data_IF_227143344277
#
_entry.id   IF_227143344277
#
_cell.length_a   1.000
_cell.length_b   1.000
_cell.length_c   1.000
_cell.angle_alpha   90.00
_cell.angle_beta   90.00
_cell.angle_gamma   90.00
#
_symmetry.space_group_name_H-M   'P 1'
#
loop_
_entity.id
_entity.type
_entity.pdbx_description
1 polymer ?
#
# COMPACT_ATOMS: atom_id res chain seq x y z
N UNK A 1 -36.53 35.06 -1.99
CA UNK A 1 -36.82 34.23 -2.82
C UNK A 1 -35.65 33.69 -3.51
N UNK A 2 -35.34 34.70 -4.26
CA UNK A 2 -33.86 34.42 -5.47
C UNK A 2 -32.54 34.39 -4.11
N UNK A 3 -32.64 35.57 -3.25
CA UNK A 3 -31.72 35.17 -1.79
C UNK A 3 -31.56 34.05 -1.44
N UNK A 4 -32.74 33.08 -1.02
CA UNK A 4 -32.65 31.73 -0.51
C UNK A 4 -32.03 30.73 -1.33
N UNK A 5 -32.23 31.00 -2.64
CA UNK A 5 -31.92 30.13 -3.58
C UNK A 5 -30.59 30.41 -3.80
N UNK A 6 -30.01 31.51 -3.75
CA UNK A 6 -28.58 31.86 -3.69
C UNK A 6 -27.72 30.85 -2.55
N UNK A 7 -28.57 31.65 -1.66
CA UNK A 7 -27.53 31.17 -0.62
C UNK A 7 -27.67 29.70 -0.55
N UNK A 8 -28.67 28.65 -0.65
CA UNK A 8 -28.53 27.44 -0.09
C UNK A 8 -27.60 26.72 -1.40
N UNK A 9 -27.20 27.46 -2.82
CA UNK A 9 -26.44 26.51 -3.54
C UNK A 9 -25.18 27.76 -2.92
N UNK A 10 -25.04 28.31 -2.65
CA UNK A 10 -23.36 28.61 -1.94
C UNK A 10 -22.99 27.50 -0.90
N UNK A 11 -24.32 27.26 0.09
CA UNK A 11 -24.28 25.99 1.22
C UNK A 11 -24.12 24.64 0.50
N UNK A 12 -24.52 24.21 -0.70
CA UNK A 12 -24.19 22.93 -1.30
C UNK A 12 -23.16 22.98 -2.30
N UNK A 13 -22.11 24.46 -2.66
CA UNK A 13 -20.98 24.52 -2.89
C UNK A 13 -19.85 24.08 -1.96
N UNK A 14 -20.54 24.83 -1.05
CA UNK A 14 -19.34 24.78 0.66
C UNK A 14 -19.03 23.34 0.65
N UNK A 15 -20.29 23.04 0.72
CA UNK A 15 -20.14 21.19 1.20
C UNK A 15 -19.76 20.34 0.13
N UNK A 16 -19.81 20.62 -0.46
CA UNK A 16 -19.14 19.69 -1.72
C UNK A 16 -17.45 20.26 -1.84
N UNK A 17 -16.99 21.32 -1.82
CA UNK A 17 -15.64 21.64 -1.24
C UNK A 17 -14.89 21.11 0.02
N UNK A 18 -15.62 21.15 0.67
CA UNK A 18 -15.37 20.22 2.58
C UNK A 18 -15.31 19.23 1.71
N UNK A 19 -16.42 18.33 1.67
CA UNK A 19 -16.08 16.94 1.32
C UNK A 19 -15.17 16.47 -0.13
N UNK A 20 -14.95 17.54 -0.49
CA UNK A 20 -13.63 16.77 -2.12
C UNK A 20 -12.37 16.98 -0.68
N UNK A 21 -11.97 18.52 -0.66
CA UNK A 21 -11.31 18.78 0.57
C UNK A 21 -10.86 17.49 1.81
N UNK A 22 -11.59 16.68 2.52
CA UNK A 22 -11.58 15.90 3.36
C UNK A 22 -11.62 14.42 2.68
N UNK A 23 -11.93 14.09 1.08
CA UNK A 23 -11.64 13.00 0.75
C UNK A 23 -9.85 12.79 0.29
N UNK A 24 -9.59 14.32 -0.38
CA UNK A 24 -8.36 14.18 -0.67
C UNK A 24 -6.98 14.13 0.47
N UNK A 25 -8.00 14.94 1.50
CA UNK A 25 -6.83 14.47 2.90
C UNK A 25 -6.47 12.99 2.95
N UNK A 26 -7.75 12.54 2.87
CA UNK A 26 -8.06 10.94 3.30
C UNK A 26 -6.81 10.43 2.53
N UNK A 27 -6.99 10.38 1.15
CA UNK A 27 -5.91 10.05 0.22
C UNK A 27 -4.58 10.05 0.78
N UNK A 28 -4.42 11.62 0.89
CA UNK A 28 -2.91 12.17 1.12
C UNK A 28 -2.37 11.07 2.64
N UNK A 29 -3.14 10.70 3.56
CA UNK A 29 -2.92 10.01 4.58
C UNK A 29 -2.65 8.48 3.83
N UNK A 30 -3.26 7.99 3.62
CA UNK A 30 -3.41 6.63 2.76
C UNK A 30 -2.03 6.62 1.51
N UNK A 31 -1.74 7.95 1.03
CA UNK A 31 -0.26 7.66 0.40
C UNK A 31 0.61 7.36 1.22
N UNK A 32 1.07 8.84 2.21
CA UNK A 32 1.75 8.61 3.13
C UNK A 32 2.42 7.11 3.69
N UNK A 33 0.82 6.39 4.05
CA UNK A 33 0.85 5.23 4.57
C UNK A 33 1.42 3.83 3.59
N UNK A 34 0.28 4.06 2.70
CA UNK A 34 1.10 3.22 1.60
C UNK A 34 2.73 2.99 0.90
N UNK A 35 3.59 4.39 1.23
CA UNK A 35 4.48 5.03 0.85
C UNK A 35 5.71 4.04 2.07
N UNK A 36 4.88 4.00 3.20
CA UNK A 36 6.24 3.49 4.31
C UNK A 36 5.82 2.38 3.86
N UNK A 37 4.52 1.40 3.70
CA UNK A 37 4.67 -0.05 3.94
C UNK A 37 5.45 -0.56 2.05
N UNK A 38 5.58 -0.28 1.02
CA UNK A 38 6.31 -0.64 0.18
C UNK A 38 7.76 -0.23 0.66
N UNK A 39 8.51 0.62 1.31
CA UNK A 39 9.55 1.10 1.68
C UNK A 39 10.14 0.13 3.02
N UNK A 40 8.95 -0.57 3.40
CA UNK A 40 9.35 -1.51 4.54
C UNK A 40 9.47 -2.77 3.92
N UNK A 41 9.03 -3.15 3.15
CA UNK A 41 8.45 -4.20 1.96
C UNK A 41 10.22 -4.26 1.30
N UNK A 42 10.63 -3.41 0.62
CA UNK A 42 11.41 -3.56 -0.23
C UNK A 42 12.73 -3.18 0.76
N UNK A 43 12.86 -2.37 1.27
CA UNK A 43 14.55 -2.55 2.45
C UNK A 43 14.74 -3.17 3.65
N UNK A 44 13.50 -3.78 4.32
CA UNK A 44 13.84 -4.66 5.41
C UNK A 44 12.80 -6.39 4.83
N UNK A 45 11.85 -6.35 4.68
CA UNK A 45 10.95 -7.93 4.55
C UNK A 45 11.77 -8.62 3.44
N UNK A 46 11.23 -8.14 2.45
CA UNK A 46 12.45 -8.92 1.72
C UNK A 46 13.75 -9.19 1.31
N UNK A 47 14.59 -8.23 1.82
CA UNK A 47 15.98 -8.78 1.62
C UNK A 47 15.73 -10.09 2.76
N UNK A 48 14.92 -9.39 4.24
CA UNK A 48 15.52 -10.66 5.12
C UNK A 48 14.78 -11.78 4.69
N UNK A 49 13.79 -11.99 3.99
CA UNK A 49 13.07 -13.33 3.09
C UNK A 49 14.33 -14.09 2.29
N UNK A 50 14.81 -13.16 1.35
CA UNK A 50 15.79 -13.47 0.69
C UNK A 50 17.02 -14.54 1.39
N UNK A 51 17.39 -13.76 2.29
CA UNK A 51 18.47 -14.30 3.54
C UNK A 51 18.46 -15.22 3.82
N UNK A 52 17.06 -15.23 4.77
CA UNK A 52 16.51 -16.56 5.47
C UNK A 52 16.76 -17.77 4.30
N UNK A 53 15.70 -17.22 2.85
CA UNK A 53 15.75 -18.48 2.07
C UNK A 53 17.02 -18.89 1.51
N UNK A 54 17.84 -18.07 1.34
CA UNK A 54 19.26 -18.55 0.97
C UNK A 54 20.15 -19.43 1.88
N UNK A 55 19.58 -19.12 3.00
CA UNK A 55 20.68 -19.88 4.49
C UNK A 55 19.59 -21.28 4.68
N UNK A 56 18.58 -21.78 4.34
CA UNK A 56 17.87 -22.60 4.45
C UNK A 56 18.09 -23.39 3.10
N UNK A 57 18.38 -23.01 1.81
CA UNK A 57 19.02 -24.07 0.83
C UNK A 57 20.27 -24.24 0.87
N UNK A 58 20.71 -23.86 1.73
CA UNK A 58 22.12 -24.04 2.05
C UNK A 58 22.33 -24.90 2.93
N UNK A 59 21.49 -24.99 3.93
CA UNK A 59 21.32 -25.98 5.03
C UNK A 59 20.75 -27.53 4.59
N UNK A 60 19.30 -26.69 3.65
CA UNK A 60 18.83 -28.43 3.05
C UNK A 60 19.86 -29.52 2.01
N UNK A 61 21.04 -28.43 1.48
CA UNK A 61 22.08 -28.71 0.64
C UNK A 61 22.71 -29.36 1.22
N UNK A 62 23.32 -28.83 2.65
CA UNK A 62 24.19 -29.81 3.41
C UNK A 62 23.70 -31.10 4.18
N UNK A 63 22.07 -31.07 4.20
CA UNK A 63 21.88 -31.42 5.01
C UNK A 63 21.24 -31.43 6.93
N UNK A 64 21.55 -30.35 7.08
CA UNK A 64 21.86 -29.49 8.57
C UNK A 64 19.82 -29.31 8.92
N UNK A 65 19.65 -28.89 7.77
CA UNK A 65 17.79 -28.62 7.88
C UNK A 65 17.44 -29.62 6.59
N UNK A 66 15.96 -30.51 7.26
CA UNK A 66 14.93 -31.16 6.63
C UNK A 66 14.07 -29.95 5.06
N UNK A 67 13.33 -30.77 4.38
CA UNK A 67 12.67 -30.34 3.43
C UNK A 67 11.44 -29.37 4.55
N UNK A 68 11.11 -29.80 4.59
CA UNK A 68 10.00 -29.21 5.47
C UNK A 68 10.59 -27.62 6.17
N UNK A 69 11.63 -27.72 7.07
CA UNK A 69 11.92 -25.96 7.37
C UNK A 69 12.62 -25.41 5.56
N UNK A 70 12.66 -25.97 4.97
CA UNK A 70 13.78 -25.63 3.43
C UNK A 70 12.13 -25.04 2.38
N UNK A 71 11.03 -25.99 2.60
CA UNK A 71 9.85 -25.35 2.13
C UNK A 71 8.85 -24.49 2.74
N UNK A 72 9.20 -24.33 4.24
CA UNK A 72 8.76 -23.26 4.80
C UNK A 72 9.68 -22.19 4.49
N UNK A 73 10.47 -21.97 5.02
CA UNK A 73 11.13 -20.48 4.23
C UNK A 73 11.25 -20.10 2.52
N UNK A 74 11.13 -20.76 1.92
CA UNK A 74 10.29 -21.08 0.56
C UNK A 74 9.26 -20.09 0.49
N UNK A 75 8.07 -20.64 0.82
CA UNK A 75 7.20 -20.38 1.24
C UNK A 75 6.41 -18.80 1.66
N UNK A 76 7.38 -18.90 2.89
CA UNK A 76 7.44 -17.55 3.43
C UNK A 76 8.08 -16.40 2.54
N UNK A 77 8.86 -16.95 2.03
CA UNK A 77 9.98 -15.90 0.75
C UNK A 77 8.85 -15.27 -0.54
N UNK A 78 7.78 -16.34 -0.82
CA UNK A 78 6.83 -16.15 -1.77
C UNK A 78 5.43 -15.64 -0.93
N UNK A 79 5.17 -15.74 0.50
CA UNK A 79 4.16 -14.86 0.86
C UNK A 79 4.46 -13.01 1.14
N UNK A 80 5.78 -13.04 1.21
CA UNK A 80 6.62 -11.53 0.91
C UNK A 80 6.63 -10.52 0.35
N UNK A 81 7.20 -11.55 -1.31
CA UNK A 81 6.74 -11.34 -2.63
C UNK A 81 4.89 -10.84 -2.61
N UNK A 82 4.22 -11.46 -2.29
CA UNK A 82 3.38 -11.24 -3.08
C UNK A 82 2.57 -10.16 -2.05
N UNK A 83 2.87 -9.78 -0.89
CA UNK A 83 2.39 -8.87 -0.54
C UNK A 83 3.15 -7.54 -0.55
N UNK A 84 4.06 -7.82 -0.57
CA UNK A 84 5.38 -6.45 -1.37
C UNK A 84 4.01 -6.08 -2.88
N UNK A 85 3.50 -6.98 -3.89
CA UNK A 85 3.50 -6.74 -5.06
C UNK A 85 1.63 -5.68 -4.84
N UNK A 86 1.31 -6.54 -3.54
CA UNK A 86 -0.32 -5.77 -2.95
C UNK A 86 -0.23 -4.47 -2.46
N UNK A 87 1.16 -4.15 -1.83
CA UNK A 87 1.43 -2.80 -1.43
C UNK A 87 2.17 -2.00 -2.36
N UNK A 88 2.66 -2.39 -3.16
CA UNK A 88 2.93 -1.72 -4.46
C UNK A 88 1.67 -1.03 -5.41
N UNK A 89 0.77 -1.94 -5.61
CA UNK A 89 -0.80 -2.19 -6.40
C UNK A 89 -1.40 -0.81 -5.56
N UNK A 90 -1.44 -0.81 -4.18
CA UNK A 90 -2.57 -0.63 -3.71
C UNK A 90 -1.93 0.85 -3.31
N UNK A 91 -0.45 1.47 -3.29
CA UNK A 91 0.25 2.38 -3.47
C UNK A 91 -0.14 3.04 -4.73
N UNK A 92 -0.09 2.51 -5.84
CA UNK A 92 -0.16 3.15 -7.21
C UNK A 92 -2.14 3.81 -7.45
N UNK A 93 -2.83 2.71 -6.90
CA UNK A 93 -3.98 2.92 -6.76
C UNK A 93 -4.61 4.29 -5.75
N UNK A 94 -4.22 4.54 -4.90
CA UNK A 94 -4.07 5.61 -4.09
C UNK A 94 -3.87 7.04 -5.16
N UNK A 95 -2.52 6.74 -5.68
CA UNK A 95 -1.93 7.88 -6.49
C UNK A 95 -3.05 8.15 -7.77
N UNK A 96 -3.57 6.93 -8.28
CA UNK A 96 -4.19 7.56 -9.40
C UNK A 96 -5.86 8.10 -8.68
N UNK A 97 -5.82 7.58 -7.58
CA UNK A 97 -7.67 8.43 -6.89
C UNK A 97 -6.76 10.04 -7.11
N UNK A 98 -5.85 10.03 -6.40
CA UNK A 98 -5.24 11.16 -6.20
C UNK A 98 -5.35 12.48 -7.14
N UNK A 99 -4.53 12.03 -8.26
CA UNK A 99 -4.69 12.30 -9.93
C UNK A 99 -5.86 12.45 -10.24
N UNK A 100 -7.04 11.72 -10.27
CA UNK A 100 -8.69 11.79 -10.41
C UNK A 100 -8.95 12.97 -9.86
N UNK A 101 -8.68 13.59 -8.61
CA UNK A 101 -9.43 14.42 -8.49
C UNK A 101 -8.71 15.73 -8.24
N UNK A 102 -7.12 15.73 -8.61
CA UNK A 102 -6.71 16.60 -8.74
C UNK A 102 -6.93 17.35 -10.35
N UNK A 103 -6.84 16.79 -11.06
CA UNK A 103 -7.73 17.01 -12.84
C UNK A 103 -8.89 17.19 -13.04
N UNK A 104 -9.79 16.94 -11.96
CA UNK A 104 -11.78 17.64 -12.20
C UNK A 104 -11.05 18.95 -11.73
#
# INVERSE_FOLDING_TARGET
>A
KADMEIQVKQKESELLESQLQNKLANYFQQYAFGKQHVEYYQSSALPNAESILRNASRGYQSGDIGYVEYAQALQTNLEIQRLNLDAINNLNQTILSIQFIINQ
#
